data_IF_883468074861
#
_entry.id   IF_883468074861
#
_cell.length_a   1.000
_cell.length_b   1.000
_cell.length_c   1.000
_cell.angle_alpha   90.00
_cell.angle_beta   90.00
_cell.angle_gamma   90.00
#
_symmetry.space_group_name_H-M   'P 1'
#
loop_
_entity.id
_entity.type
_entity.pdbx_description
1 polymer ?
#
# COMPACT_ATOMS: atom_id res chain seq x y z
N UNK A 1 18.17 -5.00 21.91
CA UNK A 1 18.37 -6.15 21.28
C UNK A 1 17.63 -6.40 19.88
N UNK A 2 17.61 -5.81 19.02
CA UNK A 2 16.51 -5.99 18.48
C UNK A 2 16.78 -6.73 16.73
N UNK A 3 15.93 -7.75 16.22
CA UNK A 3 16.67 -8.31 15.38
C UNK A 3 15.50 -7.96 13.92
N UNK A 4 16.97 -7.44 12.94
CA UNK A 4 16.73 -6.91 12.24
C UNK A 4 17.03 -7.15 11.01
N UNK A 5 17.37 -8.87 10.39
CA UNK A 5 17.73 -9.23 9.73
C UNK A 5 16.80 -10.21 8.66
N UNK A 6 16.01 -10.58 8.94
CA UNK A 6 14.80 -11.21 7.63
C UNK A 6 13.25 -10.15 7.89
N UNK A 7 13.36 -9.80 7.03
CA UNK A 7 12.14 -9.06 6.48
C UNK A 7 12.12 -9.78 4.78
N UNK A 8 11.21 -10.47 4.46
CA UNK A 8 11.08 -10.60 2.98
C UNK A 8 10.82 -9.44 1.78
N UNK A 9 10.68 -9.32 0.87
CA UNK A 9 10.43 -8.77 -0.08
C UNK A 9 8.46 -8.27 0.33
N UNK A 10 7.98 -9.47 0.46
CA UNK A 10 6.54 -9.73 0.70
C UNK A 10 6.31 -9.04 1.80
N UNK A 11 7.06 -8.80 2.68
CA UNK A 11 6.40 -8.63 4.18
C UNK A 11 6.22 -6.67 3.80
N UNK A 12 7.71 -6.70 3.32
CA UNK A 12 7.80 -4.59 2.67
C UNK A 12 6.78 -4.69 2.18
N UNK A 13 6.15 -5.45 1.01
CA UNK A 13 5.33 -4.86 -0.05
C UNK A 13 3.45 -5.07 0.81
N UNK A 14 3.36 -5.92 1.77
CA UNK A 14 2.41 -6.36 2.62
C UNK A 14 2.34 -4.92 3.11
N UNK A 15 3.10 -4.58 4.06
CA UNK A 15 2.97 -3.30 5.16
C UNK A 15 2.78 -1.89 4.05
N UNK A 16 3.43 -1.69 2.66
CA UNK A 16 3.15 -0.78 1.87
C UNK A 16 1.43 -0.86 1.57
N UNK A 17 1.17 -1.90 1.50
CA UNK A 17 -0.20 -1.97 0.45
C UNK A 17 -0.98 -2.15 1.92
N UNK A 18 -1.00 -2.08 3.18
CA UNK A 18 -1.59 -2.30 4.26
C UNK A 18 -1.54 -0.32 4.42
N UNK A 19 -0.63 0.24 4.28
CA UNK A 19 -0.71 1.85 4.82
C UNK A 19 -1.15 2.22 3.85
N UNK A 20 -1.32 2.63 2.44
CA UNK A 20 -1.86 2.75 1.49
C UNK A 20 -3.57 2.61 1.43
N UNK A 21 -4.29 1.80 1.84
CA UNK A 21 -5.17 0.66 1.80
C UNK A 21 -5.88 1.82 2.92
N UNK A 22 -5.58 1.83 4.34
CA UNK A 22 -6.34 2.52 5.31
C UNK A 22 -5.87 3.78 5.01
N UNK A 23 -5.23 4.45 4.45
CA UNK A 23 -5.48 6.05 3.88
C UNK A 23 -6.33 6.01 2.89
N UNK A 24 -6.80 5.13 1.67
CA UNK A 24 -7.77 5.10 1.12
C UNK A 24 -9.22 4.82 1.23
N UNK A 25 -9.54 4.10 2.42
CA UNK A 25 -10.65 3.70 3.21
C UNK A 25 -10.84 4.92 3.78
N UNK A 26 -9.74 5.70 4.44
CA UNK A 26 -10.31 7.28 5.29
C UNK A 26 -10.77 8.23 4.34
N UNK A 27 -10.21 8.17 3.27
CA UNK A 27 -10.53 9.22 2.11
C UNK A 27 -11.78 8.62 1.72
N UNK A 28 -12.49 7.90 1.27
CA UNK A 28 -13.65 7.19 0.73
C UNK A 28 -14.42 7.80 2.27
N UNK A 29 -14.03 7.57 3.60
CA UNK A 29 -15.08 7.53 4.59
C UNK A 29 -15.33 8.98 4.53
N UNK A 30 -14.11 9.90 5.28
CA UNK A 30 -14.26 11.40 5.32
C UNK A 30 -14.57 12.22 3.72
N UNK A 31 -14.24 11.40 2.67
CA UNK A 31 -14.87 12.66 1.76
C UNK A 31 -16.14 12.27 1.30
N UNK A 32 -16.25 10.75 0.84
CA UNK A 32 -17.61 10.19 0.29
C UNK A 32 -18.39 9.74 0.72
N UNK A 33 -18.62 9.65 2.49
CA UNK A 33 -18.90 9.21 3.46
C UNK A 33 -19.65 7.88 3.29
N UNK A 34 -18.64 7.43 2.51
CA UNK A 34 -19.05 5.43 2.24
C UNK A 34 -18.33 4.63 3.62
N UNK A 35 -19.17 4.34 4.25
CA UNK A 35 -19.36 3.21 5.44
C UNK A 35 -18.19 2.34 5.28
N UNK A 36 -17.31 1.87 5.77
CA UNK A 36 -16.38 0.89 5.55
C UNK A 36 -17.10 -0.27 7.23
N UNK A 37 -17.55 -1.25 6.23
CA UNK A 37 -17.76 -2.34 7.35
C UNK A 37 -17.46 -3.93 6.69
N UNK A 38 -17.42 -5.19 7.89
CA UNK A 38 -16.66 -6.19 7.13
C UNK A 38 -17.55 -6.45 5.51
N UNK A 39 -18.66 -5.99 5.50
CA UNK A 39 -19.72 -6.21 4.26
C UNK A 39 -18.94 -5.84 3.00
N UNK A 40 -18.44 -4.78 3.30
CA UNK A 40 -17.43 -4.03 2.22
C UNK A 40 -16.37 -4.43 1.94
N UNK A 41 -15.54 -4.61 2.82
CA UNK A 41 -14.42 -4.99 2.89
C UNK A 41 -14.15 -6.47 1.87
N UNK A 42 -14.95 -7.66 2.47
CA UNK A 42 -15.33 -8.80 1.57
C UNK A 42 -15.80 -8.60 0.11
N UNK A 43 -16.78 -7.55 -0.10
CA UNK A 43 -16.65 -7.31 -1.45
C UNK A 43 -15.77 -6.68 -2.09
N UNK A 44 -14.69 -6.09 -1.59
CA UNK A 44 -14.24 -5.22 -2.14
C UNK A 44 -12.51 -6.27 -2.51
N UNK A 45 -12.04 -7.35 -1.71
CA UNK A 45 -11.36 -8.29 -1.64
C UNK A 45 -11.77 -9.50 -2.82
N UNK A 46 -13.19 -9.88 -3.15
CA UNK A 46 -13.62 -10.62 -3.56
C UNK A 46 -13.72 -10.09 -5.51
N UNK A 47 -13.83 -8.45 -5.69
CA UNK A 47 -13.42 -7.55 -6.46
C UNK A 47 -12.33 -7.57 -7.25
N UNK A 48 -11.43 -7.05 -6.36
CA UNK A 48 -10.22 -7.16 -6.22
C UNK A 48 -9.11 -8.44 -6.65
N UNK A 49 -9.35 -9.82 -6.43
CA UNK A 49 -8.82 -10.71 -6.68
C UNK A 49 -9.33 -11.30 -7.96
N UNK A 50 -10.73 -11.04 -8.30
CA UNK A 50 -11.41 -11.00 -9.45
C UNK A 50 -10.87 -9.77 -10.82
N UNK A 51 -10.57 -9.41 -10.51
CA UNK A 51 -9.59 -8.12 -11.33
C UNK A 51 -8.30 -8.28 -11.60
N UNK A 52 -7.80 -8.89 -10.76
CA UNK A 52 -6.21 -9.40 -10.35
C UNK A 52 -5.97 -10.77 -11.15
N UNK A 53 -6.92 -11.66 -11.22
CA UNK A 53 -7.05 -12.64 -12.01
C UNK A 53 -7.30 -12.48 -13.74
N UNK A 54 -7.91 -11.69 -13.82
CA UNK A 54 -7.93 -11.37 -15.01
C UNK A 54 -7.04 -10.38 -15.65
N UNK A 55 -6.37 -9.34 -15.32
CA UNK A 55 -5.27 -9.07 -15.39
C UNK A 55 -3.77 -9.79 -15.58
N UNK A 56 -3.31 -10.39 -14.63
CA UNK A 56 -2.92 -11.73 -14.92
C UNK A 56 -3.05 -12.33 -16.30
N UNK A 57 -3.97 -13.24 -16.03
CA UNK A 57 -4.36 -13.46 -17.74
C UNK A 57 -3.97 -13.00 -19.11
N UNK A 58 -4.02 -11.26 -18.84
CA UNK A 58 -4.05 -10.39 -19.61
C UNK A 58 -2.62 -10.36 -19.92
N UNK A 59 -1.83 -10.14 -19.01
CA UNK A 59 -0.17 -10.35 -18.81
C UNK A 59 0.30 -11.81 -19.31
N UNK A 60 -0.36 -12.46 -18.82
CA UNK A 60 0.35 -13.88 -19.78
C UNK A 60 0.16 -13.83 -20.91
N UNK A 61 -0.86 -13.73 -21.50
CA UNK A 61 -0.89 -13.22 -22.63
C UNK A 61 0.15 -12.53 -23.48
N UNK A 62 0.29 -11.25 -23.01
CA UNK A 62 0.90 -10.40 -23.91
C UNK A 62 2.29 -10.29 -23.67
N UNK A 63 2.95 -11.04 -22.45
CA UNK A 63 4.32 -11.81 -22.62
C UNK A 63 4.48 -12.90 -23.52
N UNK A 64 3.68 -13.58 -23.63
CA UNK A 64 3.95 -14.83 -24.74
C UNK A 64 4.08 -13.90 -26.14
N UNK A 65 2.95 -13.03 -26.77
CA UNK A 65 3.31 -12.24 -27.71
C UNK A 65 4.18 -11.38 -27.78
N UNK A 66 4.97 -11.22 -26.40
CA UNK A 66 6.22 -10.79 -26.92
C UNK A 66 7.43 -11.01 -26.58
N UNK A 67 7.46 -12.52 -26.34
CA UNK A 67 8.55 -13.56 -26.22
C UNK A 67 9.08 -13.01 -24.38
N UNK A 68 8.26 -12.71 -23.96
CA UNK A 68 8.78 -12.53 -22.58
C UNK A 68 8.17 -13.84 -21.39
N UNK A 69 9.57 -14.20 -20.85
CA UNK A 69 8.77 -14.53 -19.46
C UNK A 69 7.96 -14.23 -18.42
N UNK A 70 6.96 -15.14 -18.77
CA UNK A 70 5.72 -14.85 -17.36
C UNK A 70 5.81 -15.94 -16.38
N UNK A 71 6.12 -15.43 -14.80
CA UNK A 71 6.00 -16.62 -13.79
C UNK A 71 4.09 -16.18 -13.15
N UNK A 72 3.42 -17.17 -13.78
CA UNK A 72 2.23 -16.97 -13.14
C UNK A 72 2.02 -16.87 -12.04
N UNK A 73 3.09 -17.86 -11.27
CA UNK A 73 2.65 -18.36 -9.61
C UNK A 73 3.26 -17.38 -9.06
N UNK A 74 4.34 -16.64 -9.22
CA UNK A 74 4.40 -15.30 -8.53
C UNK A 74 3.60 -14.48 -8.67
N UNK A 75 3.12 -14.25 -9.68
CA UNK A 75 1.94 -12.94 -9.80
C UNK A 75 0.71 -13.72 -8.83
N UNK A 76 0.61 -15.02 -9.26
CA UNK A 76 -0.58 -15.10 -7.85
C UNK A 76 -0.55 -14.66 -6.32
N UNK A 77 1.18 -15.21 -6.16
CA UNK A 77 1.32 -15.31 -5.03
C UNK A 77 0.98 -13.64 -4.54
N UNK A 78 2.15 -12.74 -5.40
CA UNK A 78 1.56 -11.17 -4.85
C UNK A 78 0.02 -10.95 -5.07
N UNK A 79 -0.63 -11.48 -5.88
CA UNK A 79 -2.25 -10.90 -5.52
C UNK A 79 -2.59 -11.05 -4.63
N UNK A 80 -2.35 -12.76 -3.82
CA UNK A 80 -3.08 -13.39 -2.51
C UNK A 80 -2.32 -12.70 -1.25
N UNK A 81 -1.08 -11.97 -1.53
CA UNK A 81 -0.62 -11.00 -0.42
C UNK A 81 -1.14 -9.55 -0.69
N UNK A 82 -1.08 -8.81 -1.41
CA UNK A 82 -2.02 -7.72 -1.54
C UNK A 82 -3.16 -8.00 -1.05
N UNK A 83 -4.22 -9.04 -1.71
CA UNK A 83 -5.38 -9.05 -1.06
C UNK A 83 -5.92 -9.57 0.73
N UNK A 84 -4.72 -10.22 1.24
CA UNK A 84 -4.44 -10.33 2.68
C UNK A 84 -4.18 -9.04 3.05
N UNK A 85 -3.43 -8.24 2.64
CA UNK A 85 -2.93 -6.85 3.53
C UNK A 85 -4.04 -6.05 3.46
N UNK A 86 -5.18 -6.06 2.23
CA UNK A 86 -5.91 -4.70 2.06
C UNK A 86 -7.43 -5.18 2.98
N UNK A 87 -7.35 -7.30 3.85
CA UNK A 87 -8.34 -7.46 4.68
C UNK A 87 -7.83 -6.84 6.37
N UNK A 88 -6.49 -7.21 6.35
CA UNK A 88 -5.94 -6.67 7.49
C UNK A 88 -5.56 -5.02 8.20
N UNK A 89 -5.35 -4.29 6.74
CA UNK A 89 -5.85 -2.79 6.83
C UNK A 89 -7.32 -2.39 7.02
N UNK A 90 -8.13 -3.48 6.41
CA UNK A 90 -9.73 -2.82 6.69
C UNK A 90 -9.84 -3.40 8.05
N UNK A 91 -9.50 -4.15 8.64
CA UNK A 91 -9.85 -4.68 10.04
C UNK A 91 -9.07 -3.92 11.07
N UNK A 92 -7.86 -3.60 11.20
CA UNK A 92 -7.07 -2.21 11.48
C UNK A 92 -7.77 -0.51 11.42
N UNK A 93 -8.31 -0.38 10.72
CA UNK A 93 -8.59 0.52 9.86
C UNK A 93 -10.18 1.08 11.12
N UNK A 94 -11.38 0.04 10.85
CA UNK A 94 -12.40 -0.88 11.77
C UNK A 94 -12.17 -0.17 13.14
N UNK A 95 -11.05 -0.68 13.43
CA UNK A 95 -11.15 -1.40 15.12
C UNK A 95 -9.93 0.57 15.32
N UNK A 96 -9.16 1.25 14.91
CA UNK A 96 -8.84 2.27 14.98
C UNK A 96 -8.45 3.40 13.72
N UNK A 97 -10.29 4.03 13.68
CA UNK A 97 -10.11 4.96 12.16
C UNK A 97 -9.63 6.24 11.98
N UNK A 98 -8.81 6.76 13.67
CA UNK A 98 -8.43 7.57 13.97
C UNK A 98 -6.89 7.99 13.85
N UNK A 99 -6.31 6.64 14.09
CA UNK A 99 -4.72 6.28 14.24
C UNK A 99 -3.88 6.20 12.79
N UNK A 100 -3.96 6.28 11.81
CA UNK A 100 -3.46 6.14 10.48
C UNK A 100 -3.26 7.53 10.06
N UNK A 101 -2.57 8.60 10.31
CA UNK A 101 -2.30 9.65 9.82
C UNK A 101 -1.17 9.37 9.00
N UNK A 102 -1.47 9.81 7.04
CA UNK A 102 -0.17 10.67 6.79
C UNK A 102 -0.01 11.26 7.70
N UNK A 103 1.48 11.81 7.70
CA UNK A 103 2.06 13.50 8.36
C UNK A 103 1.56 14.16 7.06
N UNK A 104 1.05 14.53 7.54
CA UNK A 104 0.20 16.09 6.71
C UNK A 104 1.40 16.68 6.38
N UNK A 105 2.07 17.17 5.58
CA UNK A 105 2.81 17.71 5.34
C UNK A 105 2.36 19.46 5.89
N UNK A 106 1.30 19.90 6.23
CA UNK A 106 0.81 21.54 6.93
C UNK A 106 1.23 20.42 8.70
N UNK A 107 0.84 19.55 8.88
CA UNK A 107 1.01 19.34 10.20
C UNK A 107 2.63 18.95 10.88
N UNK A 108 3.71 18.77 9.93
CA UNK A 108 4.61 18.45 9.79
C UNK A 108 5.32 19.95 9.98
N UNK A 109 5.05 20.76 8.76
CA UNK A 109 5.58 22.33 8.72
C UNK A 109 4.99 23.00 10.06
N UNK A 110 3.94 22.78 10.37
CA UNK A 110 3.52 23.36 12.16
C UNK A 110 4.35 23.16 13.15
N UNK A 111 4.58 21.54 13.23
CA UNK A 111 5.24 21.08 14.35
C UNK A 111 7.12 21.04 14.36
N UNK A 112 7.70 21.42 12.85
CA UNK A 112 8.63 21.63 12.60
C UNK A 112 8.89 22.34 11.87
N UNK A 113 8.94 24.02 11.55
CA UNK A 113 9.01 24.77 10.64
C UNK A 113 10.12 25.02 9.41
N UNK A 114 11.19 24.58 10.19
CA UNK A 114 12.33 24.73 9.59
C UNK A 114 12.49 23.04 8.67
N UNK A 115 11.98 22.32 8.40
CA UNK A 115 12.20 21.02 7.81
C UNK A 115 12.36 21.03 6.44
N UNK A 116 11.94 21.68 6.03
CA UNK A 116 12.06 22.63 4.29
C UNK A 116 13.37 22.63 3.81
N UNK A 117 14.31 23.68 5.07
CA UNK A 117 15.45 23.96 4.40
C UNK A 117 16.44 22.93 4.75
N UNK A 118 15.67 22.35 5.88
CA UNK A 118 16.57 20.96 6.77
C UNK A 118 17.03 19.77 5.40
N UNK A 119 15.61 19.60 4.96
CA UNK A 119 15.95 18.86 3.37
C UNK A 119 16.61 18.89 2.74
N UNK A 120 16.45 20.49 2.45
CA UNK A 120 17.00 21.42 1.08
C UNK A 120 18.76 20.75 1.49
N UNK A 121 18.98 21.42 2.53
CA UNK A 121 20.38 21.31 2.85
C UNK A 121 21.00 19.76 2.75
N UNK A 122 20.34 18.52 3.13
CA UNK A 122 21.01 17.30 3.34
C UNK A 122 20.70 16.59 1.76
N UNK A 123 19.98 17.26 0.99
CA UNK A 123 19.93 16.94 -0.34
C UNK A 123 21.42 18.08 -1.00
N UNK A 124 21.69 18.63 -0.62
CA UNK A 124 22.35 20.00 -1.29
C UNK A 124 23.82 18.83 -0.76
N UNK A 125 24.23 18.74 0.16
CA UNK A 125 25.18 17.64 1.01
C UNK A 125 25.38 16.68 0.12
N UNK A 126 24.04 15.92 -0.29
CA UNK A 126 24.41 14.27 -0.66
C UNK A 126 25.01 14.56 -2.33
N UNK A 127 24.05 15.87 -2.81
CA UNK A 127 24.50 16.00 -4.24
C UNK A 127 25.75 16.99 -4.73
N UNK A 128 26.59 17.21 -3.66
CA UNK A 128 28.09 17.96 -3.54
C UNK A 128 29.03 16.46 -2.72
N UNK A 129 28.31 15.36 -2.40
CA UNK A 129 29.51 14.40 -2.18
C UNK A 129 29.86 13.39 -3.51
#
# INVERSE_FOLDING_TARGET
>A
MYDHKHRTAEDELGKMVRDICKIFLRVLTERESIKVDETFLRSLSISYRRLAQDKIRQYEIDAMMNSLEFNRHAEETVVDVFTNSVIEAGVEFMEKPVGTLLPDWKRMDSALPDIQHMLREAVEKDASG
#
